data_IF_834248673422
#
_entry.id   IF_834248673422
#
_cell.length_a   1.000
_cell.length_b   1.000
_cell.length_c   1.000
_cell.angle_alpha   90.00
_cell.angle_beta   90.00
_cell.angle_gamma   90.00
#
_symmetry.space_group_name_H-M   'P 1'
#
loop_
_entity.id
_entity.type
_entity.pdbx_description
1 polymer ?
#
# COMPACT_ATOMS: atom_id res chain seq x y z
N UNK A 1 -24.77 13.32 29.16
CA UNK A 1 -24.34 13.67 28.15
C UNK A 1 -24.57 12.48 26.70
N UNK A 2 -24.86 12.91 25.62
CA UNK A 2 -25.28 11.82 24.91
C UNK A 2 -24.25 11.66 24.51
N UNK A 3 -24.24 9.76 23.86
CA UNK A 3 -22.82 9.26 24.36
C UNK A 3 -22.71 9.20 22.37
N UNK A 4 -23.61 9.65 21.94
CA UNK A 4 -23.02 9.64 19.89
C UNK A 4 -22.67 11.54 19.96
N UNK A 5 -21.89 11.98 20.65
CA UNK A 5 -21.02 13.25 21.19
C UNK A 5 -19.57 12.74 20.21
N UNK A 6 -19.22 12.25 20.82
CA UNK A 6 -17.97 11.34 20.76
C UNK A 6 -17.17 10.44 19.11
N UNK A 7 -17.13 10.83 18.79
CA UNK A 7 -16.19 10.29 17.28
C UNK A 7 -14.71 10.72 16.84
N UNK A 8 -14.37 10.15 16.44
CA UNK A 8 -13.07 9.86 15.87
C UNK A 8 -13.27 10.13 14.52
N UNK A 9 -12.25 11.16 13.69
CA UNK A 9 -11.66 11.42 12.25
C UNK A 9 -10.56 10.41 12.06
N UNK A 10 -10.76 9.97 11.11
CA UNK A 10 -9.17 8.76 10.92
C UNK A 10 -9.24 9.53 9.05
N UNK A 11 -8.24 10.05 9.07
CA UNK A 11 -7.64 10.66 7.31
C UNK A 11 -6.30 10.27 7.28
N UNK A 12 -6.24 9.86 5.66
CA UNK A 12 -4.85 9.54 5.60
C UNK A 12 -4.12 10.89 5.27
N UNK A 13 -3.46 11.47 6.28
CA UNK A 13 -2.46 12.29 6.86
C UNK A 13 -1.77 12.34 7.55
N UNK A 14 -0.13 12.85 7.51
CA UNK A 14 0.98 12.09 7.85
C UNK A 14 1.32 10.35 8.20
N UNK A 15 1.22 9.65 7.12
CA UNK A 15 0.60 8.31 7.25
C UNK A 15 0.15 7.78 8.28
N UNK A 16 -0.87 8.13 9.09
CA UNK A 16 -1.88 8.18 9.71
C UNK A 16 -2.42 6.53 9.22
N UNK A 17 -2.45 6.09 8.18
CA UNK A 17 -2.98 4.38 7.93
C UNK A 17 -1.87 3.58 7.41
N UNK A 18 -1.16 4.21 6.08
CA UNK A 18 -0.12 3.91 5.56
C UNK A 18 0.87 3.65 6.26
N UNK A 19 1.50 3.25 7.24
CA UNK A 19 2.62 3.32 7.64
C UNK A 19 2.43 3.66 9.37
N UNK A 20 0.96 3.49 9.71
CA UNK A 20 0.54 4.13 11.22
C UNK A 20 -0.61 3.23 11.88
N UNK A 21 -1.87 2.95 11.69
CA UNK A 21 -2.62 1.89 11.98
C UNK A 21 -2.87 0.63 11.40
N UNK A 22 -2.48 0.64 9.81
CA UNK A 22 -2.39 -0.25 9.15
C UNK A 22 -0.77 -1.09 8.94
N UNK A 23 -0.89 -2.50 9.20
CA UNK A 23 -0.06 -3.14 9.92
C UNK A 23 0.68 -3.91 8.65
N UNK A 24 0.41 -3.02 7.43
CA UNK A 24 1.40 -3.20 6.47
C UNK A 24 2.80 -2.96 6.87
N UNK A 25 3.89 -3.85 6.66
CA UNK A 25 5.56 -3.57 7.04
C UNK A 25 6.46 -3.08 5.93
N UNK A 26 6.07 -3.33 4.55
CA UNK A 26 6.59 -2.44 3.28
C UNK A 26 6.02 -1.42 2.98
N UNK A 27 6.83 -0.67 2.67
CA UNK A 27 6.38 0.64 2.44
C UNK A 27 6.69 0.24 0.68
N UNK A 28 5.59 1.22 0.07
CA UNK A 28 5.91 1.80 -1.84
C UNK A 28 5.78 0.24 -2.08
N UNK A 29 5.01 -1.13 -1.81
CA UNK A 29 4.73 -2.27 -2.14
C UNK A 29 4.23 -2.38 -3.45
N UNK A 30 3.99 -1.70 -4.22
CA UNK A 30 3.38 -1.84 -5.70
C UNK A 30 4.80 -0.45 -6.10
N UNK A 31 5.53 -0.16 -6.20
CA UNK A 31 6.84 0.78 -6.48
C UNK A 31 5.91 2.15 -7.38
N UNK A 32 4.55 2.36 -6.46
CA UNK A 32 4.12 3.79 -7.38
C UNK A 32 4.08 5.04 -7.06
N UNK A 33 4.86 4.96 -6.35
CA UNK A 33 5.12 6.45 -5.12
C UNK A 33 5.80 7.60 -6.38
N UNK A 34 6.50 7.02 -7.60
CA UNK A 34 7.13 7.61 -8.22
C UNK A 34 5.96 7.88 -9.55
N UNK A 35 4.95 7.57 -9.61
CA UNK A 35 4.03 7.85 -10.80
C UNK A 35 3.33 9.16 -10.59
N UNK A 36 3.36 9.81 -11.23
CA UNK A 36 2.70 11.33 -11.63
C UNK A 36 1.37 10.80 -11.27
N UNK A 37 0.55 12.09 -10.56
CA UNK A 37 -1.08 11.56 -11.01
C UNK A 37 -1.39 12.62 -12.55
N UNK A 38 -2.40 12.02 -13.23
CA UNK A 38 -2.80 12.47 -14.46
C UNK A 38 -3.11 14.09 -14.47
N UNK A 39 -2.87 14.44 -15.62
CA UNK A 39 -2.57 15.99 -15.69
C UNK A 39 -1.95 16.71 -14.72
N UNK A 40 -0.91 16.36 -14.12
CA UNK A 40 0.05 16.85 -13.36
C UNK A 40 1.33 16.80 -13.54
N UNK A 41 1.96 17.85 -14.69
CA UNK A 41 3.39 17.80 -14.86
C UNK A 41 4.34 17.51 -14.15
N UNK A 42 5.26 16.84 -14.42
CA UNK A 42 6.51 17.43 -13.25
C UNK A 42 7.82 17.73 -13.48
N UNK A 43 7.98 18.48 -12.83
CA UNK A 43 9.32 19.44 -13.05
C UNK A 43 10.79 19.05 -12.39
N UNK A 44 11.66 18.05 -12.88
CA UNK A 44 12.47 17.58 -12.29
C UNK A 44 13.48 18.20 -12.40
N UNK A 45 13.59 19.73 -12.50
CA UNK A 45 14.57 20.15 -11.70
C UNK A 45 14.64 21.18 -10.70
N UNK A 46 12.94 21.47 -10.61
CA UNK A 46 12.69 22.07 -9.25
C UNK A 46 11.77 20.47 -8.64
N UNK A 47 11.70 19.62 -8.88
CA UNK A 47 10.99 18.52 -8.32
C UNK A 47 10.06 18.76 -7.22
N UNK A 48 8.87 19.44 -8.40
CA UNK A 48 7.08 19.69 -7.94
C UNK A 48 6.37 19.31 -9.45
N UNK A 49 5.21 19.17 -8.99
CA UNK A 49 4.33 18.62 -9.78
C UNK A 49 3.07 20.01 -9.89
N UNK A 50 2.56 20.72 -10.93
CA UNK A 50 1.97 21.34 -11.75
C UNK A 50 0.51 20.71 -11.53
N UNK A 51 -0.14 21.03 -10.74
CA UNK A 51 -1.82 20.81 -10.55
C UNK A 51 -2.48 21.27 -12.10
N UNK A 52 -3.99 20.84 -12.63
CA UNK A 52 -4.14 22.14 -13.31
C UNK A 52 -4.78 23.13 -13.07
N UNK A 53 -5.13 23.30 -11.74
CA UNK A 53 -5.18 24.64 -11.28
C UNK A 53 -3.78 25.56 -11.23
N UNK A 54 -2.67 24.93 -11.45
CA UNK A 54 -1.56 26.23 -11.28
C UNK A 54 -0.71 26.11 -9.96
N UNK A 55 -1.34 25.17 -9.15
CA UNK A 55 -0.48 24.81 -7.68
C UNK A 55 0.30 23.94 -8.40
N UNK A 56 1.27 23.81 -6.98
CA UNK A 56 2.89 23.51 -7.32
C UNK A 56 3.12 22.51 -6.15
N UNK A 57 3.10 21.24 -5.91
CA UNK A 57 3.73 20.37 -4.98
C UNK A 57 4.82 19.49 -5.09
N UNK A 58 5.35 19.57 -4.23
CA UNK A 58 7.02 18.88 -3.87
C UNK A 58 6.61 17.41 -4.50
N UNK A 59 7.22 16.86 -5.17
CA UNK A 59 7.20 15.14 -5.85
C UNK A 59 8.77 14.55 -5.92
N UNK A 60 8.77 13.15 -5.87
CA UNK A 60 9.57 12.17 -5.84
C UNK A 60 10.68 12.37 -7.29
N UNK A 61 11.80 12.02 -7.38
CA UNK A 61 11.84 11.75 -8.74
C UNK A 61 11.07 10.57 -9.14
N UNK A 62 10.93 10.86 -10.65
CA UNK A 62 10.14 9.57 -11.29
C UNK A 62 10.52 8.45 -11.19
N UNK A 63 11.86 8.25 -11.26
CA UNK A 63 12.91 6.99 -11.15
C UNK A 63 13.41 6.66 -9.33
N UNK A 64 12.83 7.49 -8.19
CA UNK A 64 12.69 6.44 -7.17
C UNK A 64 11.71 5.70 -6.70
N UNK A 65 12.15 4.99 -5.94
CA UNK A 65 11.72 3.97 -5.34
C UNK A 65 11.74 4.31 -3.72
N UNK A 66 10.86 5.31 -3.32
CA UNK A 66 11.05 5.46 -1.42
C UNK A 66 10.75 3.57 -0.82
N UNK A 67 11.71 3.48 0.20
CA UNK A 67 11.46 2.18 0.85
C UNK A 67 12.16 1.25 0.14
N UNK A 68 13.26 1.40 -0.85
CA UNK A 68 13.81 0.10 -1.58
C UNK A 68 15.33 1.25 -1.88
N UNK A 69 16.31 -0.03 -1.78
CA UNK A 69 17.81 -0.22 -1.77
C UNK A 69 18.42 -1.10 -2.77
N UNK A 70 19.65 -0.95 -3.78
CA UNK A 70 20.58 -2.05 -4.01
C UNK A 70 21.05 -2.74 -2.72
N UNK A 71 21.36 -4.20 -2.81
CA UNK A 71 21.33 -4.95 -1.79
C UNK A 71 23.24 -4.54 -1.90
N UNK A 72 23.41 -4.66 -2.91
CA UNK A 72 25.16 -4.06 -3.23
C UNK A 72 25.27 -3.83 -4.38
N UNK A 73 26.71 -3.04 -4.86
CA UNK A 73 27.44 -2.62 -6.18
C UNK A 73 26.91 -3.36 -7.34
N UNK A 74 26.76 -5.08 -7.13
CA UNK A 74 26.26 -5.59 -8.17
C UNK A 74 24.48 -5.29 -8.44
N UNK A 75 24.07 -4.85 -7.81
CA UNK A 75 22.59 -4.66 -8.09
C UNK A 75 22.03 -3.44 -8.58
N UNK A 76 21.43 -3.25 -9.49
CA UNK A 76 20.30 -2.21 -10.10
C UNK A 76 19.23 -2.92 -9.76
N UNK A 77 18.35 -1.38 -9.45
CA UNK A 77 17.17 -1.98 -9.52
C UNK A 77 16.60 -0.29 -10.35
N UNK A 78 14.78 -0.75 -10.91
CA UNK A 78 14.38 -0.10 -12.06
C UNK A 78 12.81 0.39 -12.12
N UNK A 79 12.34 1.32 -11.95
CA UNK A 79 10.72 1.04 -11.75
C UNK A 79 10.43 0.64 -13.44
N UNK A 80 10.02 -0.71 -13.54
CA UNK A 80 9.22 -0.49 -15.30
C UNK A 80 8.59 -0.33 -15.23
N UNK A 81 7.26 0.07 -16.05
CA UNK A 81 6.52 0.43 -17.23
C UNK A 81 5.57 -0.27 -18.13
N UNK A 82 6.57 -1.60 -18.67
CA UNK A 82 6.19 -2.59 -19.45
C UNK A 82 5.72 -3.93 -19.12
N UNK A 83 6.44 -4.23 -17.76
CA UNK A 83 5.83 -6.05 -17.55
C UNK A 83 5.31 -5.48 -16.37
N UNK A 84 4.05 -5.57 -16.46
CA UNK A 84 3.15 -5.48 -15.77
C UNK A 84 2.09 -6.08 -14.64
N UNK A 85 1.61 -6.36 -13.60
CA UNK A 85 0.65 -7.28 -13.37
C UNK A 85 -0.40 -7.32 -13.68
N UNK A 86 -1.04 -6.14 -13.90
CA UNK A 86 -2.55 -5.89 -14.08
C UNK A 86 -2.73 -4.47 -14.70
N UNK A 87 -3.33 -3.85 -14.78
CA UNK A 87 -3.88 -2.90 -15.36
C UNK A 87 -3.79 -1.63 -13.90
N UNK A 88 -4.17 -1.66 -12.73
CA UNK A 88 -4.13 -1.17 -11.34
C UNK A 88 -3.08 -0.69 -11.26
N UNK A 89 -1.47 -1.90 -11.39
CA UNK A 89 -0.23 -1.62 -11.05
C UNK A 89 0.55 -0.72 -12.47
N UNK A 90 0.66 0.69 -12.26
CA UNK A 90 1.44 1.08 -13.80
C UNK A 90 2.88 0.89 -13.41
N UNK A 91 3.66 0.03 -12.70
CA UNK A 91 4.76 0.11 -12.39
C UNK A 91 5.04 -1.35 -11.83
N UNK A 92 6.23 -1.96 -12.22
CA UNK A 92 6.82 -2.89 -11.17
C UNK A 92 8.43 -3.02 -11.00
N UNK A 93 8.84 -3.80 -10.12
CA UNK A 93 10.56 -3.28 -9.97
C UNK A 93 10.77 -4.47 -10.64
N UNK A 94 12.03 -3.84 -11.98
CA UNK A 94 13.09 -4.61 -12.68
C UNK A 94 14.04 -5.09 -11.85
N UNK A 95 14.97 -5.80 -10.87
CA UNK A 95 16.45 -6.22 -10.66
C UNK A 95 17.02 -6.91 -11.46
N UNK A 96 18.21 -6.12 -11.92
CA UNK A 96 18.80 -6.70 -11.94
C UNK A 96 20.26 -7.18 -11.44
N UNK A 97 21.00 -8.32 -11.46
CA UNK A 97 21.80 -8.58 -10.68
C UNK A 97 23.20 -9.38 -11.25
N UNK A 98 24.15 -8.87 -11.30
CA UNK A 98 25.57 -9.20 -12.08
C UNK A 98 26.36 -10.18 -10.90
N UNK A 99 25.77 -10.65 -10.25
CA UNK A 99 26.57 -11.84 -9.31
C UNK A 99 27.41 -12.14 -9.54
N UNK A 100 28.89 -12.78 -9.04
CA UNK A 100 29.48 -13.52 -8.99
C UNK A 100 29.88 -14.33 -7.73
N UNK A 101 30.92 -15.12 -8.03
CA UNK A 101 31.31 -16.28 -7.27
C UNK A 101 32.41 -14.96 -6.16
N UNK A 102 32.73 -14.48 -6.83
CA UNK A 102 33.79 -13.24 -6.68
C UNK A 102 33.09 -12.05 -5.82
N UNK A 103 32.02 -11.62 -6.81
CA UNK A 103 31.32 -10.03 -6.02
C UNK A 103 29.88 -10.27 -5.13
N UNK A 104 30.09 -11.73 -5.06
CA UNK A 104 28.74 -12.09 -3.77
C UNK A 104 27.72 -11.84 -4.41
N UNK A 105 26.48 -11.64 -3.24
CA UNK A 105 24.99 -11.64 -3.37
C UNK A 105 24.71 -10.43 -3.95
N UNK A 106 23.81 -10.34 -4.84
CA UNK A 106 23.22 -9.02 -5.59
C UNK A 106 21.84 -8.79 -5.37
N UNK A 107 21.09 -7.92 -5.32
CA UNK A 107 19.41 -8.04 -4.76
C UNK A 107 19.09 -6.73 -4.52
N UNK A 108 17.92 -6.63 -3.86
CA UNK A 108 17.24 -5.26 -3.10
C UNK A 108 16.72 -5.70 -1.69
N UNK A 109 16.32 -4.74 -1.38
CA UNK A 109 16.04 -4.25 0.39
C UNK A 109 15.13 -3.58 0.59
N UNK A 110 14.07 -3.91 1.37
CA UNK A 110 12.86 -3.20 1.46
C UNK A 110 12.76 -3.16 2.68
N UNK A 111 13.16 -1.11 3.62
CA UNK A 111 13.40 -1.27 4.57
C UNK A 111 12.10 -0.98 5.33
N UNK A 112 10.95 -0.69 4.91
CA UNK A 112 9.63 -0.86 5.46
C UNK A 112 9.27 0.90 5.85
N UNK A 113 8.76 1.23 6.40
CA UNK A 113 8.65 2.62 7.11
C UNK A 113 9.79 3.08 8.43
N UNK A 114 11.05 3.02 7.69
CA UNK A 114 12.54 3.33 8.82
C UNK A 114 12.92 2.06 9.66
N UNK A 115 12.09 0.92 9.24
CA UNK A 115 12.93 -0.76 9.50
C UNK A 115 11.52 -1.38 9.73
N UNK A 116 11.56 -2.83 9.44
CA UNK A 116 10.69 -3.48 10.08
C UNK A 116 10.63 -3.88 11.34
N UNK A 117 9.15 -4.04 12.23
CA UNK A 117 9.31 -3.95 13.95
C UNK A 117 9.27 -5.83 13.44
N UNK A 118 9.86 -6.78 14.65
CA UNK A 118 10.18 -7.67 14.87
C UNK A 118 9.83 -8.25 16.27
N UNK A 119 9.52 -9.49 16.34
CA UNK A 119 8.78 -9.96 17.67
C UNK A 119 9.34 -11.19 17.33
N UNK A 120 10.71 -12.18 18.53
CA UNK A 120 11.19 -13.23 18.55
C UNK A 120 10.27 -14.35 18.69
N UNK A 121 9.64 -14.96 17.68
CA UNK A 121 8.84 -15.98 17.95
C UNK A 121 7.44 -15.80 17.06
N UNK A 122 7.21 -14.35 16.75
CA UNK A 122 6.58 -13.99 16.19
C UNK A 122 6.13 -14.02 14.64
N UNK A 123 5.18 -14.61 14.06
CA UNK A 123 5.12 -14.77 12.60
C UNK A 123 4.23 -13.69 11.55
N UNK A 124 5.16 -13.84 10.22
CA UNK A 124 4.95 -12.68 9.33
C UNK A 124 4.62 -13.61 7.67
N UNK A 125 3.78 -12.66 7.52
CA UNK A 125 3.25 -13.33 6.35
C UNK A 125 3.39 -12.40 4.94
N UNK A 126 4.74 -13.33 4.39
CA UNK A 126 5.01 -12.54 2.83
C UNK A 126 4.01 -12.69 1.74
N UNK A 127 3.84 -11.74 1.29
CA UNK A 127 3.40 -12.11 0.00
C UNK A 127 3.42 -11.10 -0.81
N UNK A 128 4.32 -11.90 -2.53
CA UNK A 128 4.56 -11.00 -3.42
C UNK A 128 4.33 -11.57 -4.83
N UNK A 129 4.18 -10.88 -5.76
CA UNK A 129 4.41 -11.26 -7.07
C UNK A 129 5.27 -10.92 -8.15
N UNK A 130 5.67 -12.56 -8.82
CA UNK A 130 7.80 -12.42 -9.66
C UNK A 130 7.39 -12.62 -10.39
N UNK A 131 8.21 -12.14 -11.38
CA UNK A 131 8.24 -13.19 -12.73
C UNK A 131 10.06 -13.07 -13.85
N UNK A 132 10.47 -13.49 -13.68
CA UNK A 132 12.04 -13.66 -14.22
C UNK A 132 12.65 -13.78 -15.75
N UNK A 133 13.32 -13.21 -16.11
CA UNK A 133 12.99 -12.96 -17.83
C UNK A 133 13.44 -14.16 -18.52
N UNK A 134 14.03 -15.16 -17.77
CA UNK A 134 13.93 -16.62 -18.79
C UNK A 134 13.22 -17.30 -17.95
N UNK A 135 13.10 -19.06 -18.86
CA UNK A 135 12.67 -19.90 -17.93
C UNK A 135 13.38 -20.73 -17.22
N UNK A 136 15.01 -20.21 -17.41
CA UNK A 136 16.08 -20.74 -16.64
C UNK A 136 16.52 -20.15 -15.42
N UNK A 137 15.03 -19.73 -14.94
CA UNK A 137 15.57 -18.50 -13.86
C UNK A 137 16.40 -19.24 -12.56
N UNK A 138 17.25 -18.08 -12.67
CA UNK A 138 18.05 -18.53 -10.82
C UNK A 138 17.49 -18.37 -9.48
N UNK A 139 17.79 -18.78 -8.70
CA UNK A 139 17.33 -19.00 -7.42
C UNK A 139 17.07 -17.46 -6.67
N UNK A 140 16.19 -17.19 -6.04
CA UNK A 140 16.28 -16.09 -5.14
C UNK A 140 16.07 -15.94 -4.26
N UNK A 141 16.22 -15.95 -3.40
CA UNK A 141 16.44 -15.90 -1.78
C UNK A 141 16.17 -14.77 -1.02
N UNK A 142 14.65 -14.93 -0.31
CA UNK A 142 14.23 -13.92 0.33
C UNK A 142 14.26 -14.44 1.87
N UNK A 143 14.82 -13.23 2.75
CA UNK A 143 14.82 -13.38 4.48
C UNK A 143 14.83 -11.96 5.12
N UNK A 144 13.78 -11.82 6.35
CA UNK A 144 13.89 -11.19 7.44
C UNK A 144 15.54 -10.81 7.80
N UNK A 145 16.36 -9.61 7.72
CA UNK A 145 18.07 -9.51 8.32
C UNK A 145 17.93 -8.29 8.97
N UNK A 146 18.24 -8.12 9.69
CA UNK A 146 19.48 -7.11 9.89
C UNK A 146 19.14 -5.43 9.22
N UNK A 147 18.95 -5.11 10.01
CA UNK A 147 19.22 -3.25 8.95
C UNK A 147 20.56 -3.24 7.56
N UNK A 148 21.56 -3.94 8.24
CA UNK A 148 22.52 -3.82 6.73
C UNK A 148 22.19 -5.38 6.13
N UNK A 149 20.87 -5.85 6.27
CA UNK A 149 20.85 -6.84 5.10
C UNK A 149 21.51 -8.65 5.29
N UNK A 150 22.93 -7.96 6.06
CA UNK A 150 24.09 -9.53 6.28
C UNK A 150 23.28 -10.65 7.13
N UNK A 151 22.69 -10.02 8.17
CA UNK A 151 22.57 -10.91 9.14
C UNK A 151 21.00 -11.60 9.69
N UNK A 152 20.98 -12.97 8.80
CA UNK A 152 19.17 -13.40 8.73
C UNK A 152 18.85 -13.40 10.57
N UNK A 153 17.55 -12.85 10.78
CA UNK A 153 16.84 -12.56 11.36
C UNK A 153 15.18 -13.77 11.76
N UNK A 154 15.22 -14.34 10.17
CA UNK A 154 14.41 -15.65 9.94
C UNK A 154 15.06 -16.52 9.12
N UNK A 155 14.50 -17.67 9.06
CA UNK A 155 14.25 -18.68 8.06
C UNK A 155 14.37 -17.98 6.44
N UNK A 156 15.48 -18.84 5.58
CA UNK A 156 15.68 -18.63 4.29
C UNK A 156 14.69 -18.96 3.16
N UNK A 157 13.23 -18.11 2.61
CA UNK A 157 12.74 -18.98 1.77
C UNK A 157 13.38 -18.50 0.26
N UNK A 158 13.82 -19.33 -0.84
CA UNK A 158 13.73 -19.77 -1.81
C UNK A 158 12.61 -20.05 -2.97
N UNK A 159 12.75 -19.52 -4.06
CA UNK A 159 12.35 -19.13 -5.03
C UNK A 159 13.21 -19.62 -6.48
N UNK A 160 12.49 -19.97 -7.84
CA UNK A 160 12.58 -19.73 -8.70
C UNK A 160 11.64 -18.97 -9.74
N UNK A 161 12.28 -17.89 -9.53
CA UNK A 161 11.17 -17.13 -10.83
C UNK A 161 10.49 -17.79 -12.28
N UNK A 162 9.29 -17.84 -12.27
CA UNK A 162 8.47 -18.48 -13.69
C UNK A 162 8.82 -17.17 -14.40
N UNK A 163 8.41 -17.85 -15.89
CA UNK A 163 8.68 -16.82 -16.80
C UNK A 163 7.52 -15.78 -17.10
N UNK A 164 6.37 -16.27 -16.33
CA UNK A 164 5.39 -15.27 -16.18
C UNK A 164 5.12 -15.49 -14.63
N UNK A 165 4.11 -14.15 -14.59
CA UNK A 165 3.87 -13.36 -13.42
C UNK A 165 3.41 -14.74 -12.36
N UNK A 166 3.71 -15.01 -11.36
CA UNK A 166 3.39 -15.12 -10.39
C UNK A 166 3.30 -14.91 -9.01
N UNK A 167 2.14 -15.05 -8.12
CA UNK A 167 2.23 -14.84 -6.64
C UNK A 167 2.86 -15.80 -5.72
N UNK A 168 3.21 -15.52 -5.22
CA UNK A 168 4.36 -16.47 -4.32
C UNK A 168 3.56 -15.92 -2.53
N UNK A 169 4.02 -16.77 -1.73
CA UNK A 169 3.47 -16.36 -0.42
C UNK A 169 4.45 -17.15 0.34
N UNK A 170 4.85 -17.14 1.78
CA UNK A 170 5.78 -17.41 2.60
C UNK A 170 5.39 -17.24 4.42
N UNK A 171 5.65 -18.08 5.20
CA UNK A 171 5.44 -17.06 6.33
C UNK A 171 6.83 -17.45 7.08
N UNK A 172 7.26 -16.23 7.84
CA UNK A 172 8.59 -15.83 8.38
C UNK A 172 8.30 -16.03 10.02
N UNK A 173 9.33 -16.49 10.81
CA UNK A 173 9.57 -16.76 12.28
C UNK A 173 10.49 -16.08 12.46
N UNK A 174 10.30 -14.94 13.02
CA UNK A 174 11.05 -13.63 13.59
C UNK A 174 11.90 -14.57 14.54
N UNK A 175 13.54 -14.65 14.75
CA UNK A 175 14.64 -15.24 16.02
C UNK A 175 15.03 -14.21 16.51
N UNK A 176 15.05 -12.68 16.16
CA UNK A 176 15.17 -11.91 17.41
C UNK A 176 14.08 -10.87 17.83
N UNK A 177 14.33 -9.63 18.70
CA UNK A 177 13.53 -8.53 18.61
C UNK A 177 14.30 -7.30 18.46
N UNK A 178 14.00 -6.82 17.26
CA UNK A 178 14.48 -5.23 16.35
C UNK A 178 12.95 -4.40 16.61
N UNK A 179 13.53 -2.88 15.80
CA UNK A 179 12.74 -2.23 15.00
C UNK A 179 13.31 -1.99 13.71
N UNK A 180 14.51 -2.28 13.22
CA UNK A 180 15.91 -2.14 12.22
C UNK A 180 15.60 -3.31 11.27
N UNK A 181 14.64 -4.29 11.20
CA UNK A 181 14.76 -5.03 10.51
C UNK A 181 14.34 -4.46 8.78
N UNK A 182 14.80 -5.64 7.99
CA UNK A 182 14.55 -5.26 6.54
C UNK A 182 14.55 -6.55 5.96
N UNK A 183 13.99 -6.51 4.82
CA UNK A 183 13.31 -7.97 3.92
C UNK A 183 14.51 -8.17 2.76
N UNK A 184 15.20 -9.07 2.51
CA UNK A 184 15.80 -9.15 1.60
C UNK A 184 15.85 -9.43 0.62
N UNK A 185 15.77 -9.71 -0.77
CA UNK A 185 15.58 -10.52 -1.90
C UNK A 185 16.87 -10.73 -2.35
N UNK A 186 17.84 -11.54 -2.43
CA UNK A 186 18.85 -11.76 -3.28
C UNK A 186 19.17 -13.13 -3.89
N UNK A 187 19.85 -13.13 -4.83
CA UNK A 187 20.68 -13.92 -5.52
C UNK A 187 21.85 -13.91 -5.42
N UNK A 188 22.71 -15.39 -5.43
CA UNK A 188 23.98 -15.29 -5.60
C UNK A 188 24.36 -15.61 -6.89
N UNK A 189 23.60 -15.54 -8.37
CA UNK A 189 23.84 -15.70 -9.74
C UNK A 189 23.14 -14.38 -10.57
N UNK A 190 24.09 -14.28 -11.26
CA UNK A 190 23.30 -13.11 -12.60
C UNK A 190 22.21 -13.54 -13.13
N UNK A 191 21.33 -12.21 -12.76
CA UNK A 191 20.11 -12.81 -12.92
C UNK A 191 19.11 -11.53 -13.25
N UNK A 192 18.09 -11.46 -13.91
CA UNK A 192 16.78 -10.28 -14.09
C UNK A 192 15.49 -10.77 -13.92
N UNK A 193 14.69 -10.39 -12.74
CA UNK A 193 13.61 -10.76 -12.85
C UNK A 193 12.77 -9.26 -12.62
N UNK A 194 11.70 -9.67 -11.99
CA UNK A 194 10.47 -8.26 -11.90
C UNK A 194 9.78 -8.95 -10.84
N UNK A 195 9.57 -7.86 -9.54
CA UNK A 195 8.57 -7.68 -8.31
C UNK A 195 7.29 -6.81 -8.66
N UNK A 196 6.34 -7.45 -8.00
CA UNK A 196 5.59 -6.04 -7.57
C UNK A 196 4.35 -6.58 -6.51
N UNK A 197 3.93 -5.61 -5.84
CA UNK A 197 2.89 -6.04 -4.79
C UNK A 197 3.79 -6.96 -3.55
N UNK A 198 4.37 -6.80 -2.83
CA UNK A 198 5.51 -7.29 -2.00
C UNK A 198 4.86 -7.00 -0.83
N UNK A 199 4.55 -7.28 0.30
CA UNK A 199 3.44 -7.10 1.02
C UNK A 199 4.06 -7.90 2.24
N UNK A 200 4.12 -7.55 3.55
CA UNK A 200 4.31 -8.12 4.79
C UNK A 200 3.42 -7.72 5.94
N UNK A 201 3.49 -8.53 6.71
CA UNK A 201 2.20 -8.38 7.62
C UNK A 201 2.72 -9.85 9.19
N UNK A 202 2.69 -8.94 9.77
CA UNK A 202 2.16 -9.86 11.21
C UNK A 202 1.58 -10.68 11.17
N UNK A 203 0.95 -11.91 11.56
CA UNK A 203 -0.61 -12.43 11.82
C UNK A 203 -0.96 -12.26 13.22
N UNK A 204 -0.38 -11.30 13.96
CA UNK A 204 -1.08 -10.86 15.14
C UNK A 204 -1.29 -9.32 14.98
N UNK A 205 -2.34 -9.11 14.36
CA UNK A 205 -3.18 -8.16 14.08
C UNK A 205 -4.18 -7.78 15.00
N UNK A 206 -4.67 -6.17 14.97
CA UNK A 206 -6.16 -6.37 15.53
C UNK A 206 -7.42 -7.23 15.43
N UNK A 207 -7.92 -7.75 16.02
CA UNK A 207 -9.12 -8.97 16.21
C UNK A 207 -8.71 -9.87 15.59
N UNK A 208 -7.57 -10.42 15.36
CA UNK A 208 -6.71 -11.27 14.33
C UNK A 208 -7.31 -11.39 12.81
N UNK A 209 -7.51 -10.06 12.44
CA UNK A 209 -8.02 -9.83 10.66
C UNK A 209 -7.00 -9.93 9.54
N UNK A 210 -7.16 -10.99 9.04
CA UNK A 210 -6.24 -10.89 7.82
C UNK A 210 -5.89 -9.24 7.36
N UNK A 211 -4.12 -9.07 6.84
CA UNK A 211 -4.13 -7.87 6.16
C UNK A 211 -4.64 -6.32 7.06
N UNK A 212 -5.32 -6.80 8.76
CA UNK A 212 -5.46 -5.64 9.07
C UNK A 212 -4.74 -4.97 9.71
N UNK A 213 -5.00 -4.45 10.80
CA UNK A 213 -5.05 -2.76 11.62
C UNK A 213 -3.58 -3.80 12.84
N UNK A 214 -2.93 -2.50 13.31
CA UNK A 214 -1.44 -2.87 14.27
C UNK A 214 -2.62 -2.79 15.82
N UNK A 215 -2.41 -4.05 16.82
CA UNK A 215 -3.46 -4.35 17.57
C UNK A 215 -3.03 -2.84 18.63
N UNK A 216 -1.75 -2.42 18.99
CA UNK A 216 -1.31 -1.71 19.88
C UNK A 216 -1.49 -0.14 19.41
N UNK A 217 -2.13 0.25 18.40
CA UNK A 217 -2.62 1.34 18.22
C UNK A 217 -4.18 1.70 18.22
N UNK A 218 -4.60 0.44 17.89
CA UNK A 218 -5.87 -0.11 17.90
C UNK A 218 -6.75 -0.06 19.20
N UNK A 219 -5.68 -0.57 20.67
CA UNK A 219 -6.45 -0.59 21.83
C UNK A 219 -6.54 0.60 22.38
N UNK A 220 -5.65 1.24 22.00
CA UNK A 220 -5.43 3.07 22.01
C UNK A 220 -6.79 3.40 21.56
N UNK A 221 -6.96 3.19 20.57
CA UNK A 221 -8.55 3.78 20.17
C UNK A 221 -9.62 2.83 20.85
N UNK A 222 -9.81 2.15 20.53
CA UNK A 222 -10.48 1.31 21.75
C UNK A 222 -11.27 1.74 22.88
N UNK A 223 -9.77 2.48 23.42
CA UNK A 223 -9.74 2.38 25.22
C UNK A 223 -10.67 3.86 25.08
N UNK A 224 -11.13 4.84 23.72
CA UNK A 224 -11.95 6.11 23.65
C UNK A 224 -12.96 5.89 23.71
N UNK A 225 -13.73 4.14 23.46
CA UNK A 225 -14.77 4.07 22.75
C UNK A 225 -15.80 5.14 22.19
N UNK A 226 -15.39 5.37 20.48
CA UNK A 226 -16.08 6.48 20.19
C UNK A 226 -17.10 6.41 19.68
N UNK A 227 -18.21 6.61 19.27
CA UNK A 227 -19.56 6.30 19.38
C UNK A 227 -19.76 6.46 17.57
N UNK A 228 -18.90 6.82 17.04
CA UNK A 228 -18.55 6.20 15.22
C UNK A 228 -16.85 7.08 15.16
N UNK A 229 -16.54 6.65 14.06
CA UNK A 229 -15.41 6.85 13.28
C UNK A 229 -15.90 7.64 11.96
N UNK A 230 -15.48 8.60 11.15
CA UNK A 230 -15.58 9.57 10.09
C UNK A 230 -14.31 9.48 9.40
N UNK A 231 -14.64 8.65 7.86
CA UNK A 231 -12.93 8.03 7.57
C UNK A 231 -13.74 8.41 5.71
N UNK A 232 -12.87 8.70 4.98
CA UNK A 232 -11.37 8.61 5.09
C UNK A 232 -10.33 9.72 5.40
N UNK A 233 -11.42 10.60 5.57
CA UNK A 233 -10.75 12.41 5.61
C UNK A 233 -11.96 12.95 5.08
N UNK A 234 -10.96 14.34 4.97
CA UNK A 234 -11.89 15.74 4.75
C UNK A 234 -11.05 16.17 3.32
N UNK A 235 -10.25 16.59 3.52
CA UNK A 235 -9.57 16.79 2.07
C UNK A 235 -8.71 15.46 1.39
N UNK A 236 -8.34 14.65 2.26
CA UNK A 236 -7.97 13.72 1.15
C UNK A 236 -8.97 13.03 0.16
N UNK A 237 -9.93 13.35 0.85
CA UNK A 237 -11.55 12.71 -0.73
C UNK A 237 -11.94 14.09 -1.63
N UNK A 238 -10.94 14.90 -1.04
CA UNK A 238 -11.78 16.15 -2.10
C UNK A 238 -10.28 16.16 -3.47
N UNK A 239 -9.08 15.59 -2.92
CA UNK A 239 -8.26 15.23 -3.56
C UNK A 239 -7.83 16.82 -4.28
N UNK A 240 -6.74 16.85 -5.11
CA UNK A 240 -5.87 17.99 -6.05
C UNK A 240 -6.43 17.72 -8.04
N UNK A 241 -6.79 16.80 -7.91
CA UNK A 241 -7.75 16.26 -9.07
C UNK A 241 -8.14 15.13 -9.68
N UNK A 242 -9.22 14.76 -10.50
CA UNK A 242 -9.65 14.06 -10.66
C UNK A 242 -8.45 12.40 -10.93
N UNK A 243 -8.86 10.97 -9.88
CA UNK A 243 -8.05 10.03 -9.27
C UNK A 243 -6.54 10.25 -8.56
N UNK A 244 -6.92 11.59 -7.61
CA UNK A 244 -5.94 11.69 -6.53
C UNK A 244 -6.94 11.77 -5.08
N UNK A 245 -8.18 11.20 -5.37
CA UNK A 245 -8.61 10.95 -4.03
C UNK A 245 -9.38 9.70 -4.17
N UNK A 246 -9.97 8.75 -3.16
CA UNK A 246 -10.55 7.41 -3.11
C UNK A 246 -11.62 7.53 -3.62
N UNK A 247 -11.77 6.10 -4.47
CA UNK A 247 -13.01 5.64 -4.77
C UNK A 247 -12.97 4.48 -4.28
N UNK A 248 -14.14 4.39 -3.22
CA UNK A 248 -14.58 3.17 -2.35
C UNK A 248 -14.53 1.73 -3.45
N UNK A 249 -15.07 1.89 -4.66
CA UNK A 249 -15.03 0.29 -5.26
C UNK A 249 -13.30 0.24 -5.90
N UNK A 250 -12.36 1.42 -5.92
CA UNK A 250 -10.69 1.32 -6.47
C UNK A 250 -10.02 0.77 -4.78
N UNK A 251 -10.85 0.56 -3.82
CA UNK A 251 -10.44 0.45 -2.24
C UNK A 251 -10.70 -0.87 -1.89
N UNK A 252 -11.35 -1.47 -2.40
CA UNK A 252 -11.82 -2.98 -1.93
C UNK A 252 -11.19 -4.39 -2.55
N UNK A 253 -11.50 -5.14 -2.13
CA UNK A 253 -11.03 -6.73 -2.37
C UNK A 253 -9.61 -6.89 -2.82
N UNK A 254 -8.50 -7.81 -3.48
CA UNK A 254 -7.41 -8.01 -3.68
C UNK A 254 -6.60 -6.61 -3.36
N UNK A 255 -5.69 -6.49 -2.29
CA UNK A 255 -4.68 -5.66 -2.43
C UNK A 255 -3.47 -5.04 -4.21
N UNK A 256 -3.64 -6.37 -4.32
CA UNK A 256 -2.87 -6.03 -5.92
C UNK A 256 -3.63 -5.16 -6.86
N UNK A 257 -5.44 -5.36 -6.51
CA UNK A 257 -6.37 -4.86 -7.64
C UNK A 257 -6.70 -3.48 -7.07
N UNK A 258 -5.93 -3.04 -6.03
CA UNK A 258 -6.52 -1.69 -5.40
C UNK A 258 -5.66 -0.20 -6.07
N UNK A 259 -6.17 0.51 -6.49
CA UNK A 259 -5.64 1.69 -6.73
C UNK A 259 -4.87 2.54 -6.30
N UNK A 260 -3.20 2.39 -6.41
CA UNK A 260 -2.43 3.13 -5.87
C UNK A 260 -2.11 4.92 -6.05
N UNK A 261 -2.32 5.86 -5.68
CA UNK A 261 -2.28 7.74 -5.89
C UNK A 261 -1.15 8.41 -5.30
N UNK A 262 -0.92 9.40 -5.49
CA UNK A 262 0.07 10.24 -4.91
C UNK A 262 -1.05 11.34 -4.31
N UNK A 263 -1.38 11.10 -2.92
CA UNK A 263 -2.67 12.01 -2.29
C UNK A 263 -1.79 13.69 -2.07
N UNK A 264 -3.08 14.67 -0.95
CA UNK A 264 -2.85 15.80 -1.08
C UNK A 264 -1.77 15.97 -0.13
N UNK A 265 -1.27 15.18 0.45
CA UNK A 265 -0.35 15.02 1.65
C UNK A 265 1.47 14.86 0.94
N UNK A 266 1.18 15.11 -0.06
CA UNK A 266 2.53 14.78 -1.17
C UNK A 266 3.26 13.00 -0.57
N UNK A 267 2.79 12.09 -0.59
CA UNK A 267 3.09 10.97 -0.64
C UNK A 267 2.23 10.27 -1.54
N UNK A 268 2.57 8.91 -1.65
CA UNK A 268 1.56 7.80 -2.22
C UNK A 268 0.91 6.97 -1.63
N UNK A 269 -0.38 6.82 -1.57
CA UNK A 269 -1.39 6.14 -0.51
C UNK A 269 -1.75 4.46 -1.30
N UNK A 270 -1.57 3.53 -0.63
CA UNK A 270 -2.05 2.53 -1.49
C UNK A 270 -3.16 1.82 -0.97
N UNK A 271 -4.23 2.41 -0.54
CA UNK A 271 -5.61 2.64 -0.14
C UNK A 271 -5.91 0.45 0.40
N UNK A 272 -4.64 0.33 1.06
CA UNK A 272 -4.54 -0.81 1.99
C UNK A 272 -5.46 -0.92 2.97
N UNK A 273 -6.03 -0.06 4.12
CA UNK A 273 -7.01 0.08 4.51
C UNK A 273 -8.37 1.08 3.32
N UNK A 274 -9.18 0.23 2.64
CA UNK A 274 -10.11 0.77 2.29
C UNK A 274 -11.44 0.96 2.76
N UNK A 275 -12.44 0.99 1.79
CA UNK A 275 -14.06 1.39 2.58
C UNK A 275 -13.90 -0.19 3.46
N UNK A 276 -14.29 -1.17 2.50
CA UNK A 276 -14.59 -2.79 3.48
C UNK A 276 -14.17 -2.78 5.06
N UNK A 277 -12.43 -2.34 5.12
CA UNK A 277 -11.60 -2.28 6.29
C UNK A 277 -12.22 -1.02 6.96
N UNK A 278 -12.62 -0.21 6.72
CA UNK A 278 -13.27 0.58 8.04
C UNK A 278 -13.96 0.45 8.24
N UNK A 279 -15.75 -0.16 6.73
CA UNK A 279 -16.52 -0.68 7.96
C UNK A 279 -15.87 -1.69 9.18
N UNK A 280 -14.88 -2.77 9.14
CA UNK A 280 -14.86 -3.67 9.86
C UNK A 280 -14.40 -3.03 11.01
N UNK A 281 -13.62 -2.29 10.74
CA UNK A 281 -13.21 -1.63 11.37
C UNK A 281 -13.78 -0.67 12.71
N UNK A 282 -14.72 -0.64 12.20
CA UNK A 282 -15.90 0.24 12.78
C UNK A 282 -16.97 -1.11 13.52
N UNK A 283 -17.36 -1.86 13.12
CA UNK A 283 -17.73 -2.97 13.85
C UNK A 283 -17.09 -3.78 14.68
N UNK A 284 -15.52 -3.75 14.57
CA UNK A 284 -14.90 -4.16 16.21
C UNK A 284 -14.81 -2.90 17.38
N UNK A 285 -14.60 -1.30 16.82
CA UNK A 285 -15.28 -0.78 17.73
C UNK A 285 -16.55 -0.48 18.54
N UNK A 286 -17.49 -1.30 18.03
CA UNK A 286 -19.09 -1.56 18.30
C UNK A 286 -19.40 0.62 17.85
N UNK A 287 -18.76 1.07 16.71
CA UNK A 287 -18.84 2.51 16.11
C UNK A 287 -19.47 2.95 14.64
N UNK A 288 -20.70 3.28 15.43
CA UNK A 288 -20.57 4.10 13.53
C UNK A 288 -20.41 4.58 12.21
N UNK A 289 -20.36 3.76 11.37
CA UNK A 289 -19.86 4.51 10.15
C UNK A 289 -19.95 5.74 9.70
N UNK A 290 -19.05 6.73 9.23
CA UNK A 290 -19.35 8.07 8.81
C UNK A 290 -18.53 8.59 7.87
N UNK A 291 -18.95 7.53 6.67
CA UNK A 291 -18.25 7.54 5.49
C UNK A 291 -18.41 8.94 4.71
N UNK A 292 -17.42 9.74 4.36
CA UNK A 292 -16.74 10.85 3.66
C UNK A 292 -16.59 10.97 2.27
N UNK A 293 -17.57 11.25 1.03
CA UNK A 293 -17.72 11.26 -0.23
C UNK A 293 -17.07 12.47 -0.94
N UNK A 294 -16.33 12.31 -2.23
CA UNK A 294 -15.99 13.21 -2.84
C UNK A 294 -17.56 13.98 -3.82
N UNK A 295 -17.46 15.33 -3.39
CA UNK A 295 -18.64 15.99 -3.77
C UNK A 295 -19.06 16.69 -5.14
N UNK A 296 -17.48 16.38 -6.18
CA UNK A 296 -17.09 16.75 -7.22
C UNK A 296 -16.74 17.87 -7.27
N UNK A 297 -16.35 17.86 -5.93
CA UNK A 297 -14.50 19.51 -5.54
C UNK A 297 -13.43 19.10 -5.86
N UNK A 298 -12.46 19.48 -6.50
CA UNK A 298 -11.27 19.41 -6.00
C UNK A 298 -10.33 20.66 -5.73
N UNK A 299 -9.62 20.99 -4.17
CA UNK A 299 -9.83 22.17 -3.70
C UNK A 299 -8.30 21.88 -2.96
N UNK A 300 -7.67 21.09 -3.18
CA UNK A 300 -6.38 21.33 -1.94
C UNK A 300 -5.45 22.53 -2.32
N UNK A 301 -5.40 22.92 -3.41
CA UNK A 301 -4.93 24.41 -3.74
C UNK A 301 -5.45 25.88 -2.98
N UNK A 302 -6.54 25.83 -2.87
CA UNK A 302 -7.26 26.72 -2.46
C UNK A 302 -7.76 27.37 -3.20
N UNK A 303 -7.81 26.59 -5.10
CA UNK A 303 -8.18 27.13 -6.46
C UNK A 303 -9.20 26.22 -6.67
N UNK A 304 -10.70 25.61 -5.99
CA UNK A 304 -11.34 24.97 -5.99
C UNK A 304 -11.46 24.68 -7.95
N UNK A 305 -11.70 23.49 -8.35
CA UNK A 305 -12.20 22.84 -9.35
C UNK A 305 -13.41 21.86 -9.37
N UNK A 306 -14.45 22.39 -10.05
CA UNK A 306 -15.67 21.49 -10.04
C UNK A 306 -15.64 20.82 -10.91
N UNK A 307 -16.15 19.38 -10.87
CA UNK A 307 -16.52 18.38 -11.74
C UNK A 307 -17.92 19.09 -12.46
N UNK A 308 -17.82 18.64 -13.72
CA UNK A 308 -19.24 18.98 -14.81
C UNK A 308 -20.20 18.57 -14.15
N UNK A 309 -21.52 19.35 -14.59
CA UNK A 309 -22.64 18.75 -13.73
C UNK A 309 -22.76 17.34 -14.17
N UNK A 310 -22.75 17.28 -15.76
CA UNK A 310 -22.51 15.24 -16.08
C UNK A 310 -22.19 14.46 -15.20
N UNK A 311 -21.32 14.57 -14.38
CA UNK A 311 -20.28 13.71 -13.41
C UNK A 311 -21.10 13.77 -12.60
N UNK A 312 -22.09 14.20 -11.99
CA UNK A 312 -22.91 14.38 -10.56
C UNK A 312 -23.21 13.20 -10.63
N UNK A 313 -23.88 12.44 -11.53
CA UNK A 313 -24.82 11.55 -11.69
C UNK A 313 -23.90 10.39 -11.41
N UNK A 314 -22.84 9.99 -11.53
CA UNK A 314 -22.13 8.90 -11.70
C UNK A 314 -21.56 9.51 -10.16
N UNK A 315 -20.89 10.58 -9.46
CA UNK A 315 -20.48 10.48 -8.16
C UNK A 315 -22.28 9.91 -6.90
N UNK A 316 -23.54 10.65 -7.69
CA UNK A 316 -24.24 10.65 -6.64
C UNK A 316 -24.44 8.86 -6.55
N UNK A 317 -24.48 7.83 -8.11
CA UNK A 317 -24.63 6.66 -7.94
C UNK A 317 -23.64 5.93 -7.00
N UNK A 318 -21.92 6.30 -7.30
CA UNK A 318 -20.59 5.67 -6.13
C UNK A 318 -21.09 6.10 -5.22
N UNK A 319 -21.83 6.74 -4.58
CA UNK A 319 -22.23 7.01 -2.88
C UNK A 319 -23.81 6.19 -2.87
N UNK A 320 -24.82 5.95 -3.77
CA UNK A 320 -25.63 4.87 -3.34
C UNK A 320 -25.34 3.61 -3.44
N UNK A 321 -24.46 3.26 -3.72
CA UNK A 321 -23.47 2.03 -4.33
C UNK A 321 -22.92 1.39 -2.93
N UNK A 322 -21.85 2.75 -2.49
CA UNK A 322 -21.32 2.93 -1.20
C UNK A 322 -22.17 2.17 -0.12
N UNK A 323 -23.77 3.08 0.16
CA UNK A 323 -24.65 2.29 1.32
C UNK A 323 -25.02 1.45 0.88
N UNK A 324 -25.92 0.84 -0.15
CA UNK A 324 -25.58 -0.72 -0.50
C UNK A 324 -24.74 -1.71 -0.45
N UNK A 325 -23.37 -1.66 -0.81
CA UNK A 325 -22.46 -2.37 0.17
C UNK A 325 -22.34 -2.28 1.31
N UNK A 326 -22.49 -1.51 2.37
CA UNK A 326 -22.71 -1.32 3.51
C UNK A 326 -23.80 -2.29 4.05
N UNK A 327 -24.90 -2.35 3.23
CA UNK A 327 -26.35 -2.43 3.89
C UNK A 327 -26.67 -3.21 3.23
N UNK A 328 -26.65 -4.16 2.25
CA UNK A 328 -27.53 -4.94 1.64
C UNK A 328 -27.38 -6.40 2.19
N UNK A 329 -28.40 -6.91 1.74
CA UNK A 329 -28.16 -8.54 2.66
C UNK A 329 -27.13 -9.39 1.87
N UNK A 330 -26.77 -10.22 2.01
CA UNK A 330 -25.45 -10.85 1.49
C UNK A 330 -25.76 -11.77 0.02
N UNK A 331 -27.25 -12.13 0.00
CA UNK A 331 -27.68 -12.21 -1.41
C UNK A 331 -28.09 -11.04 -2.32
N UNK A 332 -27.84 -9.77 -2.30
CA UNK A 332 -27.71 -8.94 -3.43
C UNK A 332 -26.26 -8.61 -3.76
N UNK A 333 -26.25 -8.30 -5.27
CA UNK A 333 -25.61 -8.18 -5.93
C UNK A 333 -23.97 -7.20 -5.11
N UNK A 334 -24.42 -6.36 -4.41
CA UNK A 334 -23.33 -5.85 -3.32
C UNK A 334 -22.88 -6.34 -2.31
N UNK A 335 -24.22 -6.22 -1.66
CA UNK A 335 -24.13 -7.71 -0.48
C UNK A 335 -23.20 -9.25 -0.82
N UNK A 336 -23.03 -9.55 -1.86
CA UNK A 336 -22.36 -10.52 -2.05
C UNK A 336 -21.01 -10.47 -2.25
N UNK A 337 -20.93 -9.61 -3.06
CA UNK A 337 -19.69 -8.62 -3.20
C UNK A 337 -18.89 -8.46 -1.60
N UNK A 338 -19.58 -7.66 -1.00
CA UNK A 338 -19.07 -7.75 0.65
C UNK A 338 -18.88 -8.65 1.00
N UNK A 339 -19.60 -9.57 1.57
CA UNK A 339 -19.34 -11.16 1.75
C UNK A 339 -18.22 -11.73 1.04
N UNK A 340 -17.61 -11.46 -0.37
CA UNK A 340 -16.64 -12.12 -0.97
C UNK A 340 -15.30 -11.66 -0.13
N UNK A 341 -15.33 -10.46 0.52
CA UNK A 341 -13.99 -9.72 0.88
C UNK A 341 -13.94 -10.46 2.45
N UNK A 342 -15.13 -10.47 2.83
CA UNK A 342 -14.83 -11.15 4.30
C UNK A 342 -15.74 -10.85 5.72
#
# INVERSE_FOLDING_TARGET
VNKELYGLTIEEINHAVDGGIYAELIQNRSFEDGVPPLNCPYDPVRRVLTTPNGWTIPFLRSDSVPGWRCFSATSYMYPDTKELINDKNRRSLLVSVSASAESGKGGVIAEGYGGIPLRKGEKYDLSFYMKGASMASKTVSLTLADSTGKTALSEVFRVAPAYEWRKYKHTFTATSNTNKAVLTITTDSSAVFWLDVVSLFPQNTWKGRPNGLRPELMELIAALKPAFIRFPGGSFVEGYTAGTYPVWRETVGDIAERKHFWNVWAYGTTNGIGYHEYLQMCEDLDAEPVYVINSGVTNQSRRPRYEDITAMGKLVQDALDAIAYANEPADSILGTLRASHG
#
